data_IF_475802403221
#
_entry.id   IF_475802403221
#
_cell.length_a   1.000
_cell.length_b   1.000
_cell.length_c   1.000
_cell.angle_alpha   90.00
_cell.angle_beta   90.00
_cell.angle_gamma   90.00
#
_symmetry.space_group_name_H-M   'P 1'
#
loop_
_entity.id
_entity.type
_entity.pdbx_description
1 polymer ?
#
# COMPACT_ATOMS: atom_id res chain seq x y z
N UNK A 1 48.29 3.88 22.18
CA UNK A 1 47.80 5.21 22.20
C UNK A 1 47.66 5.86 20.70
N UNK A 2 46.17 5.60 20.65
CA UNK A 2 45.23 6.35 19.79
C UNK A 2 45.44 6.86 18.37
N UNK A 3 45.08 5.71 17.71
CA UNK A 3 44.16 5.71 16.28
C UNK A 3 43.23 6.21 16.45
N UNK A 4 42.42 7.33 16.54
CA UNK A 4 41.20 7.96 16.53
C UNK A 4 40.74 7.58 15.11
N UNK A 5 39.63 6.27 14.60
CA UNK A 5 38.78 5.93 13.93
C UNK A 5 37.25 7.41 13.88
N UNK A 6 37.85 8.14 13.30
CA UNK A 6 36.80 9.10 12.89
C UNK A 6 35.68 8.35 12.06
N UNK A 7 34.70 7.85 11.81
CA UNK A 7 33.72 7.00 11.78
C UNK A 7 32.74 8.96 11.34
N UNK A 8 33.12 8.92 10.28
CA UNK A 8 31.61 9.44 8.97
C UNK A 8 30.70 9.14 9.33
N UNK A 9 29.80 9.54 9.77
CA UNK A 9 28.09 9.16 9.91
C UNK A 9 27.86 10.32 8.77
N UNK A 10 27.74 9.30 7.51
CA UNK A 10 27.05 9.63 6.10
C UNK A 10 25.71 9.18 6.82
N UNK A 11 25.09 10.36 7.48
CA UNK A 11 23.38 10.32 6.72
C UNK A 11 22.89 10.50 5.83
N UNK A 12 22.68 10.12 4.77
CA UNK A 12 21.72 9.83 3.99
C UNK A 12 20.78 11.16 4.36
N UNK A 13 20.35 12.47 3.53
CA UNK A 13 19.81 13.19 3.44
C UNK A 13 18.60 12.88 2.21
N UNK A 14 17.55 11.71 2.85
CA UNK A 14 16.31 12.25 2.36
C UNK A 14 15.79 13.02 3.58
N UNK A 15 14.73 14.31 3.03
CA UNK A 15 13.89 15.30 3.75
C UNK A 15 12.99 13.98 4.04
N UNK A 16 13.04 14.36 5.43
CA UNK A 16 11.67 13.06 6.67
C UNK A 16 13.02 11.89 6.82
N UNK A 17 12.79 11.80 8.71
CA UNK A 17 13.96 10.90 9.09
C UNK A 17 13.31 9.59 9.23
N UNK A 18 12.77 8.99 8.18
CA UNK A 18 12.67 7.72 7.66
C UNK A 18 13.82 7.20 7.18
N UNK A 19 14.81 6.31 8.40
CA UNK A 19 16.05 5.58 7.78
C UNK A 19 15.51 4.37 6.91
N UNK A 20 15.93 4.74 5.53
CA UNK A 20 15.22 3.52 4.92
C UNK A 20 15.57 2.58 5.37
N UNK A 21 14.56 1.52 5.33
CA UNK A 21 14.53 0.09 6.39
C UNK A 21 14.76 -0.57 6.03
N UNK A 22 15.79 -0.53 4.53
CA UNK A 22 16.34 -1.70 4.00
C UNK A 22 18.14 -1.62 4.12
N UNK A 23 18.22 -2.53 5.12
CA UNK A 23 19.67 -2.27 5.27
C UNK A 23 20.08 -4.19 4.41
N UNK A 24 20.33 -3.43 3.04
CA UNK A 24 20.74 -5.04 2.68
C UNK A 24 22.03 -5.13 2.80
N UNK A 25 23.24 -4.09 3.48
CA UNK A 25 24.36 -4.63 3.72
C UNK A 25 24.66 -3.52 5.11
N UNK A 26 25.62 -4.40 5.74
CA UNK A 26 25.71 -3.72 7.03
C UNK A 26 26.35 -2.31 7.10
N UNK A 27 27.27 -1.96 6.40
CA UNK A 27 27.90 -0.95 6.09
C UNK A 27 27.17 -0.70 4.30
N UNK A 28 27.60 0.75 3.69
CA UNK A 28 26.65 1.24 2.41
C UNK A 28 27.88 0.74 1.43
N UNK A 29 27.68 0.03 0.48
CA UNK A 29 28.65 -0.53 -0.42
C UNK A 29 29.17 0.68 -1.36
N UNK A 30 28.19 1.56 -1.46
CA UNK A 30 28.42 2.42 -2.45
C UNK A 30 28.25 4.06 -1.23
N UNK A 31 28.88 5.04 -2.20
CA UNK A 31 28.08 6.15 -1.34
C UNK A 31 27.42 7.17 -2.85
N UNK A 32 26.89 7.80 -2.55
CA UNK A 32 25.39 8.61 -2.96
C UNK A 32 26.36 9.61 -4.42
N UNK A 33 27.51 9.99 -4.48
CA UNK A 33 28.61 10.31 -5.19
C UNK A 33 28.43 9.31 -6.33
N UNK A 34 28.99 8.51 -6.24
CA UNK A 34 28.81 6.99 -6.98
C UNK A 34 28.00 6.51 -7.75
N UNK A 35 26.80 6.23 -6.91
CA UNK A 35 25.57 6.13 -7.38
C UNK A 35 25.00 7.21 -8.45
N UNK A 36 25.40 8.67 -7.82
CA UNK A 36 24.99 9.35 -9.35
C UNK A 36 25.73 9.64 -10.51
N UNK A 37 26.94 9.31 -10.19
CA UNK A 37 27.78 9.11 -11.35
C UNK A 37 27.08 7.61 -12.14
N UNK A 38 27.20 6.31 -11.40
CA UNK A 38 26.49 5.56 -12.16
C UNK A 38 25.19 5.76 -12.93
N UNK A 39 24.32 6.75 -12.38
CA UNK A 39 23.20 7.23 -12.99
C UNK A 39 23.40 8.04 -14.56
N UNK A 40 24.37 9.17 -13.84
CA UNK A 40 24.61 9.89 -15.23
C UNK A 40 25.26 9.41 -16.63
N UNK A 41 26.44 8.24 -16.00
CA UNK A 41 26.76 7.58 -17.13
C UNK A 41 26.18 6.88 -18.08
N UNK A 42 25.21 6.07 -17.31
CA UNK A 42 23.83 5.37 -17.88
C UNK A 42 22.62 6.07 -18.65
N UNK A 43 22.86 7.37 -18.10
CA UNK A 43 22.08 7.85 -19.40
C UNK A 43 22.38 8.43 -20.36
N UNK A 44 24.07 9.07 -20.40
CA UNK A 44 24.98 9.28 -21.83
C UNK A 44 24.92 8.41 -22.27
N UNK A 45 25.05 6.87 -22.21
CA UNK A 45 25.10 5.60 -22.98
C UNK A 45 23.87 6.09 -23.73
N UNK A 46 22.92 6.56 -23.55
CA UNK A 46 21.48 6.86 -24.46
C UNK A 46 22.07 7.25 -25.55
N UNK A 47 20.95 6.90 -27.02
CA UNK A 47 21.18 7.38 -28.55
C UNK A 47 20.57 8.40 -28.16
N UNK A 48 19.63 9.26 -27.18
CA UNK A 48 19.03 10.51 -27.43
C UNK A 48 19.25 11.00 -25.96
N UNK A 49 19.71 12.70 -25.59
CA UNK A 49 19.64 13.32 -24.38
C UNK A 49 18.32 13.08 -24.06
N UNK A 50 18.21 12.98 -23.13
CA UNK A 50 16.76 12.87 -23.04
C UNK A 50 16.99 12.98 -21.03
N UNK A 51 16.15 13.97 -20.65
CA UNK A 51 16.01 13.82 -19.37
C UNK A 51 15.47 12.88 -18.34
N UNK A 52 15.38 11.96 -19.02
CA UNK A 52 14.86 10.43 -17.98
C UNK A 52 15.79 9.56 -18.49
N UNK A 53 15.79 7.99 -18.01
CA UNK A 53 16.52 7.05 -18.08
C UNK A 53 15.35 6.10 -18.72
N UNK A 54 16.29 5.34 -20.03
CA UNK A 54 15.05 4.29 -20.46
C UNK A 54 15.31 2.95 -19.59
N UNK A 55 14.06 2.09 -19.87
CA UNK A 55 14.62 0.74 -19.40
C UNK A 55 15.78 0.41 -19.51
N UNK A 56 16.64 0.16 -20.41
CA UNK A 56 17.55 -0.62 -20.99
C UNK A 56 18.98 0.36 -20.54
N UNK A 57 19.07 1.61 -19.95
CA UNK A 57 19.81 2.51 -19.36
C UNK A 57 19.54 2.18 -18.26
N UNK A 58 18.56 1.73 -17.21
CA UNK A 58 18.38 1.25 -16.36
C UNK A 58 18.87 0.32 -15.76
N UNK A 59 18.59 -0.73 -16.62
CA UNK A 59 18.88 -2.07 -16.65
C UNK A 59 20.66 -1.94 -16.05
N UNK A 60 21.10 -1.22 -17.41
CA UNK A 60 22.25 -1.41 -17.54
C UNK A 60 23.40 -0.95 -16.26
N UNK A 61 22.51 0.19 -15.95
CA UNK A 61 23.11 0.87 -13.98
C UNK A 61 23.02 0.14 -13.19
N UNK A 62 22.17 -0.56 -12.92
CA UNK A 62 21.69 -1.61 -12.41
C UNK A 62 22.90 -2.90 -12.44
N UNK A 63 23.11 -3.25 -13.19
CA UNK A 63 24.36 -4.05 -13.72
C UNK A 63 25.90 -3.81 -13.29
N UNK A 64 25.58 -2.35 -13.44
CA UNK A 64 27.09 -1.72 -13.62
C UNK A 64 27.09 -1.57 -11.40
N UNK A 65 26.29 -1.38 -11.11
CA UNK A 65 25.86 -1.30 -9.34
C UNK A 65 26.68 -2.54 -9.08
N UNK A 66 25.55 -4.07 -9.57
CA UNK A 66 25.56 -5.19 -9.26
C UNK A 66 27.44 -5.92 -9.08
N UNK A 67 27.70 -5.46 -10.12
CA UNK A 67 29.37 -5.83 -10.60
C UNK A 67 30.42 -4.63 -9.36
N UNK A 68 29.92 -3.54 -9.17
CA UNK A 68 31.02 -2.49 -8.76
C UNK A 68 31.17 -3.15 -7.15
N UNK A 69 29.60 -3.46 -6.35
CA UNK A 69 29.09 -4.05 -4.97
C UNK A 69 29.91 -5.37 -5.10
N UNK A 70 30.00 -6.12 -5.90
CA UNK A 70 30.92 -7.53 -5.67
C UNK A 70 32.49 -7.24 -6.14
N UNK A 71 32.76 -6.51 -6.97
CA UNK A 71 34.01 -5.90 -6.77
C UNK A 71 35.08 -5.21 -5.60
N UNK A 72 34.22 -4.84 -4.96
CA UNK A 72 34.47 -4.81 -3.33
C UNK A 72 34.35 -5.60 -2.66
N UNK A 73 33.82 -6.48 -2.51
CA UNK A 73 33.66 -7.75 -1.89
C UNK A 73 32.89 -7.82 -1.03
N UNK A 74 31.14 -7.23 -1.66
CA UNK A 74 29.85 -7.51 -0.60
C UNK A 74 28.84 -8.35 -1.06
N UNK A 75 29.30 -8.45 -2.27
CA UNK A 75 28.36 -10.09 -2.70
C UNK A 75 29.44 -11.22 -2.66
N UNK A 76 28.86 -12.68 -2.22
CA UNK A 76 29.24 -13.42 -2.08
C UNK A 76 29.16 -14.13 -3.15
N UNK A 77 30.08 -14.92 -4.07
CA UNK A 77 29.54 -16.05 -4.98
C UNK A 77 30.84 -16.13 -6.54
N UNK A 78 30.71 -17.12 -7.52
CA UNK A 78 31.73 -17.36 -8.39
C UNK A 78 31.45 -15.91 -9.39
N UNK A 79 32.74 -15.34 -9.58
CA UNK A 79 33.11 -14.88 -10.19
C UNK A 79 32.45 -14.07 -11.52
N UNK A 80 31.52 -15.13 -12.04
CA UNK A 80 31.17 -14.75 -13.13
C UNK A 80 29.89 -13.94 -13.39
N UNK A 81 29.54 -12.76 -14.32
CA UNK A 81 28.46 -12.41 -14.28
C UNK A 81 27.39 -12.20 -14.04
N UNK A 82 26.59 -14.08 -14.42
CA UNK A 82 25.45 -13.94 -14.16
C UNK A 82 25.31 -14.44 -12.90
N UNK A 83 26.47 -14.86 -12.08
CA UNK A 83 26.35 -15.46 -10.91
C UNK A 83 26.07 -14.24 -10.02
N UNK A 84 26.87 -12.65 -10.63
CA UNK A 84 26.68 -11.82 -9.60
C UNK A 84 25.32 -10.73 -9.20
N UNK A 85 24.87 -10.77 -10.64
CA UNK A 85 23.58 -10.46 -11.17
C UNK A 85 22.73 -11.53 -10.36
N UNK A 86 22.48 -12.21 -10.34
CA UNK A 86 21.58 -13.20 -9.41
C UNK A 86 22.08 -13.05 -8.07
N UNK A 87 23.02 -12.90 -7.07
CA UNK A 87 23.12 -13.02 -5.82
C UNK A 87 23.20 -11.23 -5.62
N UNK A 88 22.96 -10.49 -6.36
CA UNK A 88 22.33 -9.18 -6.67
C UNK A 88 21.53 -8.76 -6.28
N UNK A 89 20.76 -9.50 -7.24
CA UNK A 89 18.90 -9.85 -7.26
C UNK A 89 17.88 -10.30 -6.03
N UNK A 90 18.65 -11.37 -5.50
CA UNK A 90 18.22 -12.18 -4.54
C UNK A 90 18.52 -11.17 -2.76
N UNK A 91 19.35 -10.65 -2.73
CA UNK A 91 20.07 -9.63 -1.93
C UNK A 91 19.59 -8.42 -1.63
N UNK A 92 19.06 -7.70 -2.77
CA UNK A 92 18.95 -6.28 -2.70
C UNK A 92 17.84 -5.88 -3.47
N UNK A 93 17.76 -6.84 -4.76
CA UNK A 93 16.53 -5.96 -5.77
C UNK A 93 15.28 -6.84 -5.46
N UNK A 94 15.19 -8.21 -4.56
CA UNK A 94 14.06 -8.74 -4.18
C UNK A 94 13.44 -8.09 -3.08
N UNK A 95 14.26 -7.75 -1.77
CA UNK A 95 14.18 -7.31 -0.72
C UNK A 95 13.71 -5.45 -1.02
N UNK A 96 14.22 -4.94 -2.13
CA UNK A 96 13.76 -3.98 -2.14
C UNK A 96 12.28 -3.51 -3.23
N UNK A 97 11.83 -4.92 -4.05
CA UNK A 97 10.70 -4.68 -4.77
C UNK A 97 9.51 -5.15 -3.74
N UNK A 98 9.91 -5.90 -2.80
CA UNK A 98 8.92 -6.11 -1.19
C UNK A 98 9.00 -4.91 -0.49
N UNK A 99 9.87 -4.22 -0.50
CA UNK A 99 9.57 -2.88 0.34
C UNK A 99 8.96 -1.71 -0.13
N UNK A 100 9.23 -1.47 -1.93
CA UNK A 100 8.66 -0.89 -2.34
C UNK A 100 6.94 -1.39 -2.55
N UNK A 101 6.95 -2.48 -2.67
CA UNK A 101 5.41 -3.32 -2.36
C UNK A 101 5.34 -3.04 -4.37
N UNK A 102 6.24 -3.86 -4.92
CA UNK A 102 5.96 -3.30 -6.45
C UNK A 102 4.52 -4.40 -6.28
N UNK A 103 3.38 -4.03 -6.99
CA UNK A 103 1.98 -4.67 -6.32
C UNK A 103 1.42 -5.90 -6.53
N UNK A 104 2.58 -6.47 -6.97
CA UNK A 104 1.42 -7.96 -7.76
C UNK A 104 1.76 -8.90 -6.63
N UNK A 105 2.20 -8.95 -5.64
CA UNK A 105 2.18 -10.19 -4.71
C UNK A 105 1.05 -9.19 -3.20
N UNK A 106 1.15 -8.03 -2.98
CA UNK A 106 0.44 -7.39 -2.54
C UNK A 106 -1.10 -7.80 -2.97
N UNK A 107 -1.17 -7.49 -4.25
CA UNK A 107 -2.65 -8.03 -5.01
C UNK A 107 -2.66 -9.40 -4.88
N UNK A 108 -2.00 -9.93 -5.17
CA UNK A 108 -2.22 -11.28 -5.07
C UNK A 108 -2.87 -11.73 -3.36
N UNK A 109 -2.06 -11.07 -2.91
CA UNK A 109 -2.30 -11.38 -1.33
C UNK A 109 -4.01 -10.44 -0.50
N UNK A 110 -4.60 -8.93 -1.81
CA UNK A 110 -5.48 -8.59 -1.52
C UNK A 110 -6.48 -9.55 -1.80
N UNK A 111 -6.32 -9.79 -3.25
CA UNK A 111 -7.36 -11.08 -3.82
C UNK A 111 -7.90 -12.21 -3.28
N UNK A 112 -6.60 -13.37 -2.61
CA UNK A 112 -6.93 -14.10 -1.38
C UNK A 112 -7.80 -13.92 -0.55
N UNK A 113 -7.50 -12.64 0.10
CA UNK A 113 -8.03 -12.09 1.53
C UNK A 113 -9.70 -12.08 0.90
N UNK A 114 -9.67 -10.91 -0.17
CA UNK A 114 -11.16 -10.72 -1.11
C UNK A 114 -11.59 -12.01 -0.74
N UNK A 115 -10.95 -13.03 -1.32
CA UNK A 115 -11.77 -14.12 -1.37
C UNK A 115 -12.55 -15.48 -0.05
N UNK A 116 -11.74 -14.85 0.68
CA UNK A 116 -12.15 -15.25 2.04
C UNK A 116 -13.75 -14.85 2.45
N UNK A 117 -14.28 -15.87 3.18
CA UNK A 117 -15.36 -15.83 3.26
C UNK A 117 -15.78 -14.62 4.50
N UNK A 118 -15.19 -14.33 5.32
CA UNK A 118 -15.32 -13.67 6.48
C UNK A 118 -14.99 -11.93 6.26
N UNK A 119 -14.49 -11.95 5.18
CA UNK A 119 -13.96 -10.73 4.62
C UNK A 119 -15.39 -10.27 3.46
N UNK A 120 -15.61 -11.36 2.95
CA UNK A 120 -16.46 -11.13 2.04
C UNK A 120 -17.89 -10.82 3.04
N UNK A 121 -18.51 -11.55 4.10
CA UNK A 121 -18.91 -11.39 5.29
C UNK A 121 -19.34 -10.08 6.06
N UNK A 122 -18.15 -9.31 5.93
CA UNK A 122 -17.74 -8.26 6.86
C UNK A 122 -17.89 -6.71 5.42
N UNK A 123 -17.68 -7.11 4.27
CA UNK A 123 -17.94 -5.93 3.30
C UNK A 123 -19.28 -6.30 2.41
N UNK A 124 -19.92 -7.36 2.61
CA UNK A 124 -21.58 -7.37 2.32
C UNK A 124 -22.73 -6.84 3.99
N UNK A 125 -21.72 -6.56 5.14
CA UNK A 125 -22.31 -6.20 6.08
C UNK A 125 -22.46 -4.74 6.10
N UNK A 126 -21.32 -3.95 5.86
CA UNK A 126 -20.58 -2.59 5.07
C UNK A 126 -21.10 -2.60 3.74
N UNK A 127 -21.84 -2.60 2.69
CA UNK A 127 -21.91 -2.34 1.68
C UNK A 127 -22.54 -1.27 0.83
N UNK A 128 -23.79 -1.10 2.24
CA UNK A 128 -24.85 0.59 2.05
C UNK A 128 -23.35 1.50 2.37
N UNK A 129 -22.67 1.34 3.67
CA UNK A 129 -21.59 2.62 3.90
C UNK A 129 -20.62 2.76 2.78
N UNK A 130 -20.10 1.43 2.60
CA UNK A 130 -19.04 1.51 1.18
C UNK A 130 -19.48 1.89 0.29
N UNK A 131 -20.32 1.68 -0.27
CA UNK A 131 -21.17 2.41 -1.53
C UNK A 131 -21.45 3.82 -1.26
N UNK A 132 -21.32 4.47 -0.38
CA UNK A 132 -21.92 5.85 0.16
C UNK A 132 -20.76 6.63 -0.03
N UNK A 133 -19.52 5.84 0.42
CA UNK A 133 -18.45 6.52 0.34
C UNK A 133 -17.99 6.63 -0.92
N UNK A 134 -17.85 4.97 -2.11
CA UNK A 134 -17.69 5.62 -3.36
C UNK A 134 -18.06 6.43 -3.89
N UNK A 135 -19.38 6.54 -3.71
CA UNK A 135 -20.66 7.74 -4.45
C UNK A 135 -19.86 9.20 -4.27
N UNK A 136 -19.45 8.97 -2.88
CA UNK A 136 -19.23 10.72 -2.41
C UNK A 136 -18.33 10.88 -3.52
N UNK A 137 -17.30 10.20 -4.23
CA UNK A 137 -16.36 10.73 -4.96
C UNK A 137 -16.32 10.46 -6.21
N UNK A 138 -17.34 9.63 -6.20
CA UNK A 138 -17.49 9.25 -7.84
C UNK A 138 -17.61 9.97 -9.13
N UNK A 139 -17.05 9.58 -9.98
CA UNK A 139 -17.83 10.75 -11.25
C UNK A 139 -18.34 9.63 -12.51
N UNK A 140 -18.99 10.35 -13.07
CA UNK A 140 -19.85 9.45 -14.05
C UNK A 140 -20.78 8.62 -13.82
N UNK A 141 -22.01 8.53 -12.73
CA UNK A 141 -22.55 7.66 -11.78
C UNK A 141 -23.69 7.08 -13.20
N UNK A 142 -24.13 6.39 -13.11
CA UNK A 142 -25.23 6.00 -14.24
C UNK A 142 -25.16 5.62 -15.50
N UNK A 143 -23.48 5.07 -15.70
CA UNK A 143 -22.75 4.16 -16.90
C UNK A 143 -22.76 2.91 -17.46
N UNK A 144 -22.42 2.62 -18.22
CA UNK A 144 -22.55 1.12 -18.03
C UNK A 144 -21.65 0.12 -17.49
N UNK A 145 -22.22 -0.75 -17.14
CA UNK A 145 -21.25 -1.39 -16.37
C UNK A 145 -19.53 -1.66 -16.81
N UNK A 146 -18.83 -1.71 -15.79
CA UNK A 146 -18.65 -1.74 -14.36
C UNK A 146 -18.47 -0.70 -13.64
N UNK A 147 -19.23 0.54 -14.65
CA UNK A 147 -19.02 2.09 -13.73
C UNK A 147 -20.69 2.65 -13.56
N UNK A 148 -21.08 2.00 -13.34
CA UNK A 148 -22.92 1.99 -13.04
C UNK A 148 -23.01 3.07 -12.01
N UNK A 149 -22.48 2.83 -10.94
CA UNK A 149 -21.75 3.37 -9.66
C UNK A 149 -21.11 4.79 -9.60
N UNK A 150 -20.54 5.35 -11.09
CA UNK A 150 -19.44 5.73 -11.37
C UNK A 150 -18.24 5.17 -11.44
N UNK A 151 -16.70 5.86 -11.80
CA UNK A 151 -15.69 5.52 -11.52
C UNK A 151 -14.99 6.44 -10.51
N UNK A 152 -13.72 5.83 -9.66
CA UNK A 152 -12.34 6.85 -9.30
C UNK A 152 -11.53 7.41 -10.25
N UNK A 153 -11.28 8.10 -10.06
CA UNK A 153 -9.67 8.80 -10.98
C UNK A 153 -8.48 8.91 -10.01
N UNK A 154 -7.57 8.72 -10.21
CA UNK A 154 -6.04 8.97 -9.07
C UNK A 154 -6.72 10.45 -8.60
N UNK A 155 -6.98 10.91 -9.09
CA UNK A 155 -7.30 12.22 -8.57
C UNK A 155 -8.23 12.20 -7.27
N UNK A 156 -9.58 11.57 -7.79
CA UNK A 156 -10.76 11.54 -6.63
C UNK A 156 -10.03 10.43 -5.25
N UNK A 157 -9.24 9.14 -5.85
CA UNK A 157 -8.30 8.38 -4.92
C UNK A 157 -7.75 9.00 -3.52
N UNK A 158 -6.95 10.25 -4.23
CA UNK A 158 -6.06 11.33 -3.50
C UNK A 158 -6.94 11.99 -2.57
N UNK A 159 -8.40 12.52 -2.99
CA UNK A 159 -9.34 13.32 -2.62
C UNK A 159 -10.10 12.51 -1.39
N UNK A 160 -10.48 11.41 -1.41
CA UNK A 160 -10.52 10.41 -0.22
C UNK A 160 -9.71 9.91 0.54
N UNK A 161 -8.61 10.06 0.08
CA UNK A 161 -7.42 9.92 1.51
C UNK A 161 -7.38 11.28 1.90
N UNK A 162 -7.18 12.43 1.45
CA UNK A 162 -6.89 13.63 1.98
C UNK A 162 -8.84 13.62 3.05
N UNK A 163 -9.67 13.02 2.87
CA UNK A 163 -10.41 13.27 3.73
C UNK A 163 -11.11 12.50 4.69
N UNK A 164 -10.14 11.39 4.49
CA UNK A 164 -9.93 9.95 5.51
C UNK A 164 -8.51 10.62 6.31
N UNK A 165 -7.65 11.44 5.77
CA UNK A 165 -6.29 11.97 6.66
C UNK A 165 -5.58 10.82 6.94
N UNK A 166 -5.44 9.53 5.48
CA UNK A 166 -4.68 9.00 5.27
C UNK A 166 -3.74 9.02 5.07
N UNK A 167 -3.02 10.63 4.33
CA UNK A 167 -1.83 11.20 4.03
C UNK A 167 -0.46 11.04 4.86
N UNK A 168 -1.47 11.40 6.38
CA UNK A 168 -0.37 11.32 7.69
C UNK A 168 0.28 10.15 7.64
N UNK A 169 -0.38 8.34 7.05
CA UNK A 169 0.25 7.47 7.04
C UNK A 169 0.55 6.82 5.89
N UNK A 170 0.40 7.16 4.53
CA UNK A 170 0.85 6.88 3.29
C UNK A 170 1.32 7.77 2.46
N UNK A 171 2.64 7.59 1.55
CA UNK A 171 2.44 8.42 0.65
C UNK A 171 1.70 8.43 -0.79
N UNK A 172 2.09 10.23 -1.08
CA UNK A 172 1.35 9.95 -2.16
C UNK A 172 1.96 8.81 -3.73
N UNK A 173 2.40 8.79 -3.59
CA UNK A 173 3.11 7.54 -4.42
C UNK A 173 3.00 6.32 -4.25
N UNK A 174 2.89 6.22 -2.21
CA UNK A 174 2.06 4.77 -2.14
C UNK A 174 0.48 4.66 -3.16
N UNK A 175 -0.26 5.63 -2.70
CA UNK A 175 -1.63 5.71 -2.74
C UNK A 175 -1.88 5.53 -4.46
N UNK A 176 -0.88 5.97 -5.67
CA UNK A 176 -0.52 5.97 -7.29
C UNK A 176 -0.49 4.74 -7.56
N UNK A 177 0.67 3.80 -6.61
CA UNK A 177 0.54 2.70 -7.02
C UNK A 177 -0.37 1.97 -6.43
N UNK A 178 -1.18 1.77 -5.28
CA UNK A 178 -2.35 0.94 -5.46
C UNK A 178 -3.74 1.16 -6.21
N UNK A 179 -3.97 2.58 -6.75
CA UNK A 179 -4.55 2.75 -8.10
C UNK A 179 -4.00 2.23 -9.36
N UNK A 180 -2.94 2.50 -9.68
CA UNK A 180 -2.22 1.67 -10.92
C UNK A 180 -2.46 0.23 -10.90
N UNK A 181 -1.97 -0.24 -9.69
CA UNK A 181 -2.00 -1.72 -9.82
C UNK A 181 -3.56 -2.58 -9.69
N UNK A 182 -4.74 -1.81 -8.82
CA UNK A 182 -5.70 -1.99 -8.94
C UNK A 182 -6.38 -2.18 -10.74
N UNK A 183 -6.13 -0.77 -11.00
CA UNK A 183 -6.88 -0.19 -12.36
C UNK A 183 -6.34 -0.95 -13.73
N UNK A 184 -5.06 -1.53 -13.54
CA UNK A 184 -4.13 -2.58 -14.23
C UNK A 184 -4.90 -4.12 -14.09
N UNK A 185 -4.71 -4.34 -12.83
CA UNK A 185 -5.76 -5.63 -12.97
C UNK A 185 -7.38 -5.35 -13.67
N UNK A 186 -7.79 -4.61 -13.66
CA UNK A 186 -9.00 -4.68 -13.58
C UNK A 186 -9.43 -4.44 -15.45
N UNK A 187 -8.26 -3.78 -16.02
CA UNK A 187 -7.81 -4.00 -17.07
C UNK A 187 -7.82 -5.26 -17.68
N UNK A 188 -6.76 -6.06 -17.21
CA UNK A 188 -5.96 -7.00 -17.82
C UNK A 188 -7.05 -8.30 -17.96
N UNK A 189 -8.06 -8.12 -16.69
CA UNK A 189 -9.09 -8.92 -17.06
C UNK A 189 -10.40 -8.82 -17.63
N UNK A 190 -10.10 -7.81 -18.78
CA UNK A 190 -11.21 -7.10 -19.60
C UNK A 190 -12.38 -6.44 -19.07
N UNK A 191 -12.56 -6.24 -17.35
CA UNK A 191 -13.64 -5.78 -17.25
C UNK A 191 -14.03 -3.88 -16.68
N UNK A 192 -12.55 -3.50 -17.37
CA UNK A 192 -11.91 -2.14 -16.93
C UNK A 192 -11.57 -1.52 -17.84
N UNK A 193 -11.36 0.17 -17.63
CA UNK A 193 -10.91 0.80 -18.77
C UNK A 193 -9.35 1.49 -17.70
N UNK A 194 -8.46 1.65 -18.59
CA UNK A 194 -7.26 2.64 -18.07
C UNK A 194 -7.66 4.03 -17.38
N UNK A 195 -7.27 4.10 -16.00
CA UNK A 195 -7.22 5.28 -15.38
C UNK A 195 -9.16 5.07 -14.81
N UNK A 196 -9.60 3.93 -15.18
CA UNK A 196 -10.97 4.33 -14.17
C UNK A 196 -11.01 3.15 -13.01
N UNK A 197 -11.10 3.52 -11.61
CA UNK A 197 -11.36 2.65 -11.16
C UNK A 197 -12.57 2.18 -10.60
N UNK A 198 -13.30 0.56 -10.62
CA UNK A 198 -14.54 1.02 -10.44
C UNK A 198 -14.74 0.54 -9.00
N UNK A 199 -16.36 0.55 -8.85
CA UNK A 199 -17.02 0.06 -7.44
C UNK A 199 -15.97 -1.45 -6.94
N UNK A 200 -16.01 -2.36 -7.69
CA UNK A 200 -15.31 -3.60 -7.49
C UNK A 200 -13.98 -3.01 -6.94
N UNK A 201 -13.11 -2.34 -8.14
CA UNK A 201 -11.46 -2.45 -7.75
C UNK A 201 -11.57 -1.50 -6.89
N UNK A 202 -12.45 -0.70 -6.43
CA UNK A 202 -12.23 0.38 -4.83
C UNK A 202 -12.47 -0.96 -4.03
N UNK A 203 -13.32 -1.48 -3.59
CA UNK A 203 -12.96 -3.02 -2.87
C UNK A 203 -11.42 -3.12 -2.75
N UNK A 204 -11.25 -4.07 -3.56
CA UNK A 204 -9.97 -4.10 -3.82
C UNK A 204 -8.48 -3.35 -3.14
N UNK A 205 -8.25 -1.52 -3.70
CA UNK A 205 -7.97 -0.77 -3.15
C UNK A 205 -7.91 -0.43 -1.75
N UNK A 206 -9.36 -0.93 -1.09
CA UNK A 206 -9.67 -0.54 0.26
C UNK A 206 -9.06 -1.94 1.16
N UNK A 207 -8.88 -2.84 0.53
CA UNK A 207 -8.05 -4.07 1.11
C UNK A 207 -6.62 -4.05 1.22
N UNK A 208 -5.99 -3.33 0.48
CA UNK A 208 -4.68 -3.01 0.44
C UNK A 208 -3.96 -1.72 0.88
N UNK A 209 -5.08 -0.75 0.80
CA UNK A 209 -4.91 0.33 2.04
C UNK A 209 -5.13 -0.57 3.53
N UNK A 210 -5.99 -0.95 3.89
CA UNK A 210 -6.21 -1.31 4.96
C UNK A 210 -4.75 -2.59 5.47
N UNK A 211 -4.36 -2.92 4.38
CA UNK A 211 -3.20 -3.92 4.80
C UNK A 211 -1.51 -2.77 4.89
N UNK A 212 -1.50 -1.95 4.31
CA UNK A 212 -0.55 -1.00 4.12
C UNK A 212 -0.87 -0.21 5.44
N UNK A 213 -1.42 0.36 5.73
CA UNK A 213 -1.85 1.75 7.10
C UNK A 213 -1.55 0.23 8.43
N UNK A 214 -2.13 -0.54 8.48
CA UNK A 214 -2.21 -1.14 9.56
C UNK A 214 -1.72 -2.80 9.75
N UNK A 215 -0.07 -2.54 9.32
CA UNK A 215 1.04 -3.36 9.46
C UNK A 215 1.31 -3.66 11.02
N UNK A 216 1.02 -3.74 11.65
CA UNK A 216 1.18 -4.25 13.22
C UNK A 216 0.83 -5.97 12.93
N UNK A 217 2.00 -6.45 13.78
CA UNK A 217 1.88 -8.27 13.84
C UNK A 217 0.40 -8.76 14.79
N UNK A 218 0.23 -7.66 15.20
CA UNK A 218 -0.71 -7.92 16.43
C UNK A 218 -2.22 -8.29 15.99
N UNK A 219 -2.33 -7.55 14.69
CA UNK A 219 -3.77 -7.60 13.98
C UNK A 219 -3.55 -8.48 12.46
N UNK A 220 -4.65 -9.37 12.92
CA UNK A 220 -5.04 -9.96 11.82
C UNK A 220 -5.83 -9.26 10.33
N UNK A 221 -5.31 -9.73 9.50
CA UNK A 221 -5.32 -9.29 7.96
C UNK A 221 -7.17 -9.06 7.61
N UNK A 222 -7.87 -9.29 8.46
CA UNK A 222 -8.78 -8.99 8.58
C UNK A 222 -9.69 -8.15 9.77
N UNK A 223 -8.85 -8.11 10.48
CA UNK A 223 -8.71 -7.02 11.75
C UNK A 223 -8.49 -5.82 10.90
N UNK A 224 -7.55 -5.52 10.06
CA UNK A 224 -6.96 -4.68 9.21
C UNK A 224 -7.92 -3.95 8.73
N UNK A 225 -8.66 -4.58 8.03
CA UNK A 225 -9.67 -4.63 7.04
C UNK A 225 -11.33 -3.70 7.84
N UNK A 226 -10.81 -4.60 9.07
CA UNK A 226 -12.64 -3.52 9.95
C UNK A 226 -12.03 -2.56 10.81
N UNK A 227 -10.43 -2.17 11.14
CA UNK A 227 -10.22 -0.52 11.67
C UNK A 227 -10.35 0.05 10.67
N UNK A 228 -10.07 0.39 8.99
CA UNK A 228 -10.19 0.84 8.30
C UNK A 228 -11.40 1.77 7.67
N UNK A 229 -12.69 0.29 8.31
CA UNK A 229 -13.91 -0.01 7.52
C UNK A 229 -14.47 1.12 9.53
N UNK A 230 -13.87 1.16 10.32
CA UNK A 230 -14.07 1.94 11.54
C UNK A 230 -13.83 3.23 11.61
N UNK A 231 -12.74 3.14 11.00
CA UNK A 231 -12.64 4.67 10.47
C UNK A 231 -13.81 5.54 9.62
N UNK A 232 -13.81 4.95 8.41
CA UNK A 232 -14.52 5.06 7.41
C UNK A 232 -15.88 5.91 7.87
N UNK A 233 -16.50 4.43 8.84
CA UNK A 233 -18.12 4.96 9.34
C UNK A 233 -18.45 6.34 9.91
N UNK A 234 -16.95 7.20 10.40
CA UNK A 234 -17.41 8.67 10.28
C UNK A 234 -17.78 9.08 9.77
N UNK A 235 -17.77 8.65 8.57
CA UNK A 235 -18.14 9.90 7.31
C UNK A 235 -19.55 9.45 7.22
N UNK A 236 -20.14 10.55 6.51
CA UNK A 236 -21.82 10.86 6.32
C UNK A 236 -22.12 9.97 5.58
N UNK A 237 -23.29 8.80 6.31
CA UNK A 237 -23.76 7.55 4.87
C UNK A 237 -23.30 6.60 5.27
N UNK A 238 -21.88 6.04 5.95
CA UNK A 238 -21.26 5.35 6.36
C UNK A 238 -22.04 4.60 7.83
N UNK A 239 -22.22 4.54 8.35
CA UNK A 239 -23.22 4.17 9.43
C UNK A 239 -22.99 2.85 10.14
N UNK A 240 -23.07 1.69 8.95
CA UNK A 240 -22.90 0.40 8.80
C UNK A 240 -21.76 -0.24 8.90
N UNK A 241 -20.98 0.49 8.61
CA UNK A 241 -19.36 -0.14 8.33
C UNK A 241 -19.02 -0.29 10.31
N UNK A 242 -19.35 1.11 10.84
CA UNK A 242 -18.65 0.96 12.44
C UNK A 242 -19.48 -0.22 13.09
N UNK A 243 -20.90 -0.57 12.84
CA UNK A 243 -21.53 -1.48 13.32
C UNK A 243 -20.94 -2.95 13.04
N UNK A 244 -20.58 -3.55 11.42
CA UNK A 244 -19.84 -3.92 10.52
C UNK A 244 -18.35 -4.38 11.25
N UNK A 245 -17.63 -3.28 11.53
CA UNK A 245 -16.72 -3.40 11.79
C UNK A 245 -16.06 -3.85 13.54
N UNK A 246 -17.24 -3.63 14.22
CA UNK A 246 -16.91 -3.66 15.64
C UNK A 246 -17.64 -5.46 15.66
N UNK A 247 -18.06 -5.83 15.15
CA UNK A 247 -18.58 -7.16 15.46
C UNK A 247 -17.36 -8.41 14.88
N UNK A 248 -16.34 -7.72 14.12
CA UNK A 248 -14.98 -8.01 13.61
C UNK A 248 -14.14 -8.26 15.22
N UNK A 249 -13.97 -7.16 15.14
CA UNK A 249 -12.98 -6.66 16.43
C UNK A 249 -13.49 -6.87 17.63
N UNK A 250 -14.60 -7.71 18.23
CA UNK A 250 -14.94 -8.20 19.31
C UNK A 250 -15.45 -7.29 20.57
N UNK A 251 -15.31 -6.02 19.92
CA UNK A 251 -15.83 -4.71 20.44
C UNK A 251 -17.51 -5.09 20.82
N UNK A 252 -17.93 -5.93 21.79
CA UNK A 252 -18.81 -5.85 22.01
C UNK A 252 -19.87 -4.79 22.25
N UNK A 253 -20.91 -4.40 21.77
CA UNK A 253 -21.27 -3.33 21.30
C UNK A 253 -22.18 -2.95 22.89
N UNK A 254 -21.21 -2.51 24.16
CA UNK A 254 -21.97 -2.37 25.38
C UNK A 254 -23.63 -1.35 25.27
N UNK A 255 -23.84 -1.78 24.42
CA UNK A 255 -25.19 -0.45 24.18
C UNK A 255 -26.28 -0.91 24.92
N UNK A 256 -26.42 -0.11 26.27
CA UNK A 256 -27.72 0.25 26.61
C UNK A 256 -28.43 -0.67 26.67
N UNK A 257 -28.11 -1.91 27.37
CA UNK A 257 -29.83 -2.32 28.20
C UNK A 257 -30.54 -1.47 28.52
N UNK A 258 -31.53 -1.10 27.77
CA UNK A 258 -32.52 0.17 28.11
C UNK A 258 -33.02 0.08 29.40
N UNK A 259 -32.99 1.27 30.03
CA UNK A 259 -34.16 1.38 31.30
C UNK A 259 -35.28 0.32 31.53
N UNK A 260 -35.26 -0.58 31.70
CA UNK A 260 -36.44 -1.26 32.11
C UNK A 260 -37.26 -0.53 33.39
N UNK A 261 -38.01 0.36 32.97
CA UNK A 261 -38.85 0.60 33.35
C UNK A 261 -39.76 0.18 34.50
N UNK A 262 -39.14 -0.02 35.16
CA UNK A 262 -40.25 -1.36 36.28
C UNK A 262 -41.50 -0.46 36.67
N UNK A 263 -42.56 -0.86 35.90
CA UNK A 263 -43.66 -0.50 35.93
C UNK A 263 -44.56 -1.04 36.85
N UNK A 264 -44.49 -0.80 38.21
CA UNK A 264 -45.11 -1.43 39.45
C UNK A 264 -46.54 -1.51 38.88
N UNK A 265 -47.24 -2.81 38.98
CA UNK A 265 -48.88 -2.97 39.33
C UNK A 265 -49.40 -3.10 40.78
N UNK A 266 -50.17 -1.94 40.07
CA UNK A 266 -50.80 -1.10 41.45
C UNK A 266 -51.88 -2.26 42.15
N UNK A 267 -51.01 -2.75 43.15
CA UNK A 267 -51.95 -3.28 44.05
C UNK A 267 -53.26 -2.47 44.63
N UNK A 268 -54.76 -2.52 44.10
CA UNK A 268 -55.68 -2.30 44.45
C UNK A 268 -55.93 -3.76 45.58
N UNK A 269 -56.02 -3.50 46.86
CA UNK A 269 -56.72 -3.72 48.17
C UNK A 269 -57.66 -3.24 48.83
N UNK A 270 -58.71 -3.77 49.17
CA UNK A 270 -59.96 -3.54 49.79
C UNK A 270 -59.53 -3.06 50.93
#
# INVERSE_FOLDING_TARGET
PFSARRRASSQCLWGGGVQLPLRAFAEPPLTLVFADLIHVTARERQPFIRSYMTVDAFIGAVLDVAMEIHGRGFLEGPGTPDNVVLAFGERVIVPLVEFLGLGEQELRFALSLRAQTEVSALFQHGRQGLAAAFSQHAKGAGGQEPYRRGYWTLQEMKRFALDLDLTAEMSHSALQRIFDTCVQHEVTEERGFEGMMSFACFRLAFILIAQRIHSSPECTPLQRVALLMLRLGASRGASDLGAAARSVLGVASKGRRGGQRYRMPLSSRQ
#
